data_IF_158879533655
#
_entry.id   IF_158879533655
#
_cell.length_a   1.000
_cell.length_b   1.000
_cell.length_c   1.000
_cell.angle_alpha   90.00
_cell.angle_beta   90.00
_cell.angle_gamma   90.00
#
_symmetry.space_group_name_H-M   'P 1'
#
loop_
_entity.id
_entity.type
_entity.pdbx_description
1 polymer ?
#
# COMPACT_ATOMS: atom_id res chain seq x y z
N UNK A 1 -3.35 -7.12 -11.68
CA UNK A 1 -3.62 -7.95 -10.48
C UNK A 1 -4.47 -6.87 -9.79
N UNK A 2 -5.59 -7.18 -9.65
CA UNK A 2 -6.64 -6.07 -9.45
C UNK A 2 -6.72 -6.33 -7.42
N UNK A 3 -6.36 -5.70 -6.58
CA UNK A 3 -6.78 -5.89 -5.06
C UNK A 3 -7.94 -5.42 -4.76
N UNK A 4 -9.27 -5.82 -4.20
CA UNK A 4 -10.47 -5.92 -3.78
C UNK A 4 -10.62 -5.00 -3.17
N UNK A 5 -9.65 -4.88 -1.90
CA UNK A 5 -9.62 -3.98 -1.29
C UNK A 5 -8.20 -3.17 -0.42
N UNK A 6 -8.24 -2.32 -0.18
CA UNK A 6 -6.83 -1.69 0.18
C UNK A 6 -6.95 -1.44 1.31
N UNK A 7 -6.82 -2.21 2.20
CA UNK A 7 -6.62 -2.04 4.02
C UNK A 7 -5.20 -1.24 4.32
N UNK A 8 -5.15 -1.05 5.72
CA UNK A 8 -3.79 -0.68 6.21
C UNK A 8 -2.94 -1.91 5.61
N UNK A 9 -3.30 -2.92 5.82
CA UNK A 9 -1.98 -4.22 5.56
C UNK A 9 -2.09 -3.66 4.15
N UNK A 10 -2.52 -3.80 3.21
CA UNK A 10 -2.06 -4.06 2.09
C UNK A 10 -0.64 -2.44 1.48
N UNK A 11 -1.91 -1.28 1.82
CA UNK A 11 -0.89 -0.19 1.23
C UNK A 11 0.79 0.09 1.81
N UNK A 12 0.49 -0.51 3.62
CA UNK A 12 1.69 -0.90 3.48
C UNK A 12 2.94 -2.14 3.13
N UNK A 13 2.04 -2.79 2.81
CA UNK A 13 2.75 -4.10 2.12
C UNK A 13 3.05 -3.87 0.85
N UNK A 14 2.78 -2.95 0.24
CA UNK A 14 2.43 -2.22 -1.03
C UNK A 14 3.86 -1.26 -1.17
N UNK A 15 4.14 0.06 0.14
CA UNK A 15 4.78 0.89 0.46
C UNK A 15 6.62 -0.56 0.49
N UNK A 16 6.03 -1.22 1.61
CA UNK A 16 7.76 -2.54 1.91
C UNK A 16 7.91 -3.17 0.74
N UNK A 17 6.63 -3.88 -0.53
CA UNK A 17 7.03 -4.25 -1.51
C UNK A 17 8.00 -3.49 -2.38
N UNK A 18 7.70 -2.29 -2.61
CA UNK A 18 8.34 -1.30 -3.53
C UNK A 18 9.71 -0.33 -2.75
N UNK A 19 9.71 -0.65 -1.54
CA UNK A 19 11.23 -0.40 -1.28
C UNK A 19 11.07 1.50 -0.78
N UNK A 20 10.03 1.91 -0.68
CA UNK A 20 9.57 3.30 -0.44
C UNK A 20 9.36 3.93 0.63
N UNK A 21 9.85 5.11 0.74
CA UNK A 21 9.25 5.88 2.37
C UNK A 21 8.01 6.21 2.30
N UNK A 22 7.27 6.30 3.52
CA UNK A 22 5.86 7.16 3.49
C UNK A 22 5.86 8.22 2.60
N UNK A 23 7.13 9.55 2.38
CA UNK A 23 6.78 10.41 1.80
C UNK A 23 6.66 10.18 0.31
N UNK A 24 7.81 9.47 -0.03
CA UNK A 24 7.75 9.20 -1.74
C UNK A 24 6.27 8.27 -1.82
N UNK A 25 5.97 7.49 -1.49
CA UNK A 25 5.04 6.88 -1.62
C UNK A 25 3.67 7.40 -1.77
N UNK A 26 3.68 8.54 -0.64
CA UNK A 26 2.11 9.10 -0.58
C UNK A 26 2.44 10.63 -2.02
N UNK A 27 3.72 10.70 -2.40
CA UNK A 27 3.95 11.95 -3.18
C UNK A 27 3.51 11.14 -4.71
N UNK A 28 3.79 9.49 -4.88
CA UNK A 28 3.83 8.55 -6.37
C UNK A 28 1.72 8.60 -5.90
N UNK A 29 1.10 8.55 -4.99
CA UNK A 29 -0.64 8.01 -5.17
C UNK A 29 -0.75 9.84 -5.24
N UNK A 30 -0.09 11.11 -5.19
CA UNK A 30 -0.80 11.99 -5.26
C UNK A 30 -1.48 12.14 -3.47
N UNK A 31 -0.88 11.69 -2.49
CA UNK A 31 -1.58 11.91 -1.24
C UNK A 31 -0.73 12.45 -0.56
N UNK A 32 -1.07 13.39 0.93
CA UNK A 32 -0.27 13.81 2.15
C UNK A 32 0.39 12.59 2.50
N UNK A 33 1.21 12.58 2.92
CA UNK A 33 1.82 11.79 3.93
C UNK A 33 1.43 11.26 5.28
N UNK A 34 0.46 12.18 5.83
CA UNK A 34 -0.48 12.24 6.69
C UNK A 34 -1.60 11.33 6.69
N UNK A 35 -2.41 11.47 5.25
CA UNK A 35 -2.79 10.33 4.88
C UNK A 35 -2.36 9.31 4.86
N UNK A 36 -1.59 9.00 3.58
CA UNK A 36 -0.68 7.46 3.58
C UNK A 36 -0.55 7.00 5.55
N UNK A 37 -0.01 7.62 6.37
CA UNK A 37 0.21 7.33 8.22
C UNK A 37 -1.04 6.89 7.97
N UNK A 38 -2.24 7.63 8.43
CA UNK A 38 -3.56 7.59 8.57
C UNK A 38 -3.76 5.90 8.00
N UNK A 39 -3.86 5.98 6.94
CA UNK A 39 -4.46 4.42 6.06
C UNK A 39 -3.14 3.49 6.70
N UNK A 40 -1.86 3.11 6.87
CA UNK A 40 -1.12 2.21 7.71
C UNK A 40 -1.19 2.05 9.11
N UNK A 41 -1.86 3.19 9.67
CA UNK A 41 -2.23 2.84 11.42
C UNK A 41 -3.23 2.98 11.60
N UNK A 42 -4.26 2.09 10.91
CA UNK A 42 -5.45 2.29 10.75
C UNK A 42 -6.46 2.98 11.93
N UNK A 43 -5.58 4.33 11.71
CA UNK A 43 -5.99 5.96 12.31
C UNK A 43 -7.17 6.22 11.88
N UNK A 44 -7.64 6.21 10.17
CA UNK A 44 -8.86 6.65 9.12
C UNK A 44 -9.51 5.46 9.55
N UNK A 45 -10.69 5.36 9.88
CA UNK A 45 -11.27 4.83 9.55
C UNK A 45 -12.45 4.75 8.10
N UNK A 46 -11.49 5.93 7.50
CA UNK A 46 -12.53 6.07 5.87
C UNK A 46 -10.75 5.42 5.47
N UNK A 47 -11.78 4.66 4.53
CA UNK A 47 -10.31 3.52 3.65
C UNK A 47 -9.87 4.69 2.31
N UNK A 48 -8.77 4.47 1.66
CA UNK A 48 -8.59 5.47 0.60
C UNK A 48 -9.30 5.55 -0.21
N UNK A 49 -9.39 6.80 -0.54
CA UNK A 49 -10.68 7.24 -1.59
C UNK A 49 -10.05 6.25 -3.01
N UNK A 50 -11.76 6.49 -3.74
CA UNK A 50 -11.66 5.66 -5.24
C UNK A 50 -10.61 6.07 -5.69
N UNK A 51 -10.10 7.23 -5.89
CA UNK A 51 -9.00 7.79 -7.04
C UNK A 51 -7.44 7.10 -6.41
N UNK A 52 -6.97 7.19 -4.87
CA UNK A 52 -6.15 6.68 -4.73
C UNK A 52 -6.07 4.57 -4.47
N UNK A 53 -7.35 4.59 -4.57
CA UNK A 53 -7.23 2.83 -4.83
C UNK A 53 -7.09 2.57 -6.10
N UNK A 54 -7.46 3.54 -7.10
CA UNK A 54 -7.14 3.54 -8.76
C UNK A 54 -5.45 3.57 -8.87
N UNK A 55 -4.74 4.77 -8.41
CA UNK A 55 -3.26 4.30 -8.55
C UNK A 55 -2.71 3.57 -7.74
N UNK A 56 -2.88 3.19 -6.35
CA UNK A 56 -2.53 2.01 -5.98
C UNK A 56 -2.59 1.06 -6.96
N UNK A 57 -3.50 0.36 -7.13
CA UNK A 57 -3.94 -0.72 -8.05
C UNK A 57 -2.95 -0.64 -9.72
N UNK A 58 -2.91 0.60 -10.26
CA UNK A 58 -2.20 0.94 -11.38
C UNK A 58 -0.84 0.79 -10.76
N UNK A 59 -0.20 1.23 -9.78
CA UNK A 59 1.48 0.96 -9.04
C UNK A 59 1.64 -0.69 -8.86
N UNK A 60 0.74 -1.27 -8.56
CA UNK A 60 1.15 -2.55 -8.30
C UNK A 60 0.96 -3.33 -9.77
N UNK A 61 0.12 -2.90 -10.84
CA UNK A 61 -0.16 -3.29 -11.81
C UNK A 61 1.20 -3.45 -12.71
N UNK A 62 1.48 -2.06 -12.59
CA UNK A 62 3.34 -1.53 -13.09
C UNK A 62 4.29 -2.21 -12.45
N UNK A 63 4.01 -2.65 -11.24
CA UNK A 63 5.12 -3.27 -10.56
C UNK A 63 5.74 -4.05 -10.97
N UNK A 64 7.04 -4.55 -10.80
CA UNK A 64 7.93 -5.72 -11.56
C UNK A 64 7.52 -7.01 -10.70
N UNK A 65 7.60 -8.17 -11.22
CA UNK A 65 7.21 -9.71 -10.85
C UNK A 65 7.78 -9.81 -9.41
N UNK A 66 9.22 -9.36 -9.17
CA UNK A 66 9.71 -9.23 -7.92
C UNK A 66 8.98 -8.66 -6.84
N UNK A 67 8.51 -6.59 -7.37
CA UNK A 67 7.53 -6.70 -6.10
C UNK A 67 6.75 -7.24 -5.86
N UNK A 68 5.62 -7.71 -7.12
CA UNK A 68 4.39 -8.32 -7.15
C UNK A 68 4.63 -9.72 -6.13
N UNK A 69 6.06 -9.96 -6.15
CA UNK A 69 6.38 -11.86 -5.40
C UNK A 69 6.29 -11.20 -3.78
N UNK A 70 6.94 -9.90 -3.52
CA UNK A 70 7.22 -9.15 -2.32
C UNK A 70 6.33 -8.90 -1.72
N UNK A 71 5.23 -8.32 -1.96
CA UNK A 71 4.22 -7.77 -1.45
C UNK A 71 3.31 -8.52 -1.49
N UNK A 72 2.79 -10.10 -2.23
CA UNK A 72 1.93 -11.60 -1.94
C UNK A 72 2.81 -12.11 -0.67
N UNK A 73 4.39 -11.82 -0.68
CA UNK A 73 4.68 -12.45 0.62
C UNK A 73 4.60 -11.79 2.02
N UNK A 74 4.57 -10.36 1.72
CA UNK A 74 4.12 -9.48 2.69
C UNK A 74 3.16 -10.27 3.42
N UNK A 75 2.14 -10.06 2.39
CA UNK A 75 0.76 -9.97 2.75
C UNK A 75 0.50 -12.02 2.98
N UNK A 76 1.13 -12.07 3.01
CA UNK A 76 0.84 -14.08 3.13
C UNK A 76 1.55 -14.47 4.54
N UNK A 77 2.02 -13.30 5.37
CA UNK A 77 3.06 -12.98 6.07
C UNK A 77 2.34 -12.44 7.24
N UNK A 78 1.45 -13.67 8.04
CA UNK A 78 0.74 -13.16 9.22
C UNK A 78 1.72 -12.24 10.13
N UNK A 79 1.60 -10.50 10.46
CA UNK A 79 2.63 -9.96 11.57
C UNK A 79 3.03 -10.82 12.46
N UNK A 80 4.36 -11.10 12.30
CA UNK A 80 5.07 -11.64 13.44
C UNK A 80 5.66 -10.65 14.51
N UNK A 81 4.92 -9.99 14.94
CA UNK A 81 5.05 -9.14 16.16
C UNK A 81 4.48 -9.70 17.38
N UNK A 82 5.13 -10.64 17.99
CA UNK A 82 5.07 -11.09 19.18
C UNK A 82 6.16 -9.82 19.94
#
# INVERSE_FOLDING_TARGET
MVVGRWTEREVRALREALRMTVHDFAQRLGASDAAVSGWEHRRTPTPPKMAAQAVLDQTLALADTDTKARFLLILNTPDQHG
#
